data_IF_157809979079
#
_entry.id   IF_157809979079
#
_cell.length_a   1.000
_cell.length_b   1.000
_cell.length_c   1.000
_cell.angle_alpha   90.00
_cell.angle_beta   90.00
_cell.angle_gamma   90.00
#
_symmetry.space_group_name_H-M   'P 1'
#
loop_
_entity.id
_entity.type
_entity.pdbx_description
1 polymer ?
#
# COMPACT_ATOMS: atom_id res chain seq x y z
N UNK A 1 -8.68 -7.93 0.06
CA UNK A 1 -9.61 -7.40 1.07
C UNK A 1 -9.34 -6.78 1.41
N UNK A 2 -8.62 -6.23 2.79
CA UNK A 2 -8.03 -6.02 3.78
C UNK A 2 -7.62 -4.41 2.48
N UNK A 3 -6.43 -4.49 2.03
CA UNK A 3 -5.82 -3.52 0.80
C UNK A 3 -6.85 -2.38 0.02
N UNK A 4 -7.76 -3.42 -0.24
CA UNK A 4 -9.37 -3.10 -1.70
C UNK A 4 -10.04 -2.35 -0.72
N UNK A 5 -10.64 -2.62 0.38
CA UNK A 5 -11.42 -1.87 1.60
C UNK A 5 -11.17 -0.98 1.80
N UNK A 6 -9.95 -0.85 1.95
CA UNK A 6 -9.05 0.46 2.95
C UNK A 6 -8.42 0.89 2.20
N UNK A 7 -8.24 1.11 0.71
CA UNK A 7 -7.65 1.51 -0.70
C UNK A 7 -7.33 3.13 -0.21
N UNK A 8 -7.90 4.22 0.47
CA UNK A 8 -7.94 5.78 0.91
C UNK A 8 -7.07 5.55 2.02
N UNK A 9 -6.67 4.36 2.80
CA UNK A 9 -5.97 4.99 3.81
C UNK A 9 -4.60 4.38 3.89
N UNK A 10 -3.98 4.29 2.52
CA UNK A 10 -2.71 4.35 2.23
C UNK A 10 -1.80 3.02 3.19
N UNK A 11 -2.16 1.94 2.82
CA UNK A 11 -1.83 0.29 3.76
C UNK A 11 -0.43 -0.04 3.01
N UNK A 12 0.41 0.45 3.50
CA UNK A 12 1.89 -0.05 3.46
C UNK A 12 2.22 -1.46 3.63
N UNK A 13 1.89 -1.76 4.53
CA UNK A 13 1.91 -3.50 4.77
C UNK A 13 1.13 -4.38 5.87
N UNK A 14 0.97 -5.14 5.89
CA UNK A 14 0.09 -5.98 6.51
C UNK A 14 0.83 -7.48 7.13
N UNK A 15 1.01 -7.00 8.16
CA UNK A 15 1.90 -8.59 9.00
C UNK A 15 0.30 -9.23 9.78
N UNK A 16 0.35 -10.79 9.49
CA UNK A 16 -0.10 -11.92 10.14
C UNK A 16 0.59 -12.52 11.08
N UNK A 17 0.03 -12.84 12.22
CA UNK A 17 1.09 -13.55 13.06
C UNK A 17 -0.09 -14.68 13.86
N UNK A 18 -0.09 -15.96 13.33
CA UNK A 18 -0.93 -16.64 13.68
C UNK A 18 -0.17 -17.60 15.23
N UNK A 19 -1.09 -17.27 16.02
CA UNK A 19 -0.67 -18.23 17.34
C UNK A 19 -1.27 -19.55 17.23
N UNK A 20 -1.26 -20.33 18.65
CA UNK A 20 -2.11 -21.57 19.15
C UNK A 20 -3.32 -20.93 19.14
N UNK A 21 -4.38 -22.38 19.08
CA UNK A 21 -5.38 -22.57 19.21
C UNK A 21 -6.44 -21.26 18.24
N UNK A 22 -5.79 -21.33 16.88
CA UNK A 22 -6.65 -20.54 15.60
C UNK A 22 -6.58 -18.70 16.07
N UNK A 23 -5.74 -18.71 17.42
CA UNK A 23 -5.56 -16.92 17.43
C UNK A 23 -4.90 -15.89 16.35
N UNK A 24 -5.37 -15.18 15.97
CA UNK A 24 -4.65 -14.66 14.42
C UNK A 24 -4.66 -13.47 15.25
N UNK A 25 -3.57 -12.58 15.20
CA UNK A 25 -2.90 -11.07 15.18
C UNK A 25 -2.81 -10.31 14.20
N UNK A 26 -3.20 -9.35 13.60
CA UNK A 26 -3.24 -8.51 11.95
C UNK A 26 -2.59 -6.98 12.78
N UNK A 27 -1.24 -6.66 12.06
CA UNK A 27 -0.86 -5.49 11.98
C UNK A 27 -0.83 -4.90 10.68
N UNK A 28 -1.28 -3.64 10.82
CA UNK A 28 -1.64 -3.33 9.83
C UNK A 28 -0.91 -1.81 9.83
N UNK A 29 0.16 -1.37 8.79
CA UNK A 29 1.02 -0.49 8.49
C UNK A 29 0.31 0.86 8.17
N UNK A 30 -0.20 1.58 8.53
CA UNK A 30 -1.08 2.62 7.55
C UNK A 30 -0.68 4.19 7.59
N UNK A 31 -0.65 4.86 6.63
CA UNK A 31 -0.10 6.67 6.45
C UNK A 31 -1.65 7.24 6.96
N UNK A 32 -2.53 6.54 7.42
CA UNK A 32 -3.51 7.24 7.97
C UNK A 32 -4.80 6.48 8.32
N UNK A 33 -3.50 6.33 9.75
CA UNK A 33 -4.69 5.35 10.66
C UNK A 33 -6.17 5.44 10.80
N UNK A 34 -6.64 7.15 11.22
CA UNK A 34 -7.89 7.16 11.42
C UNK A 34 -9.39 7.03 10.45
N UNK A 35 -8.53 6.64 9.15
CA UNK A 35 -9.87 6.25 8.08
C UNK A 35 -9.63 4.77 8.55
N UNK A 36 -9.21 3.81 9.33
CA UNK A 36 -9.36 2.50 9.29
C UNK A 36 -9.73 2.50 10.54
N UNK A 37 -9.35 3.11 11.82
CA UNK A 37 -10.45 3.27 12.90
C UNK A 37 -11.60 3.62 13.08
N UNK A 38 -12.16 5.10 12.00
CA UNK A 38 -13.37 5.07 11.88
C UNK A 38 -13.61 6.16 12.92
N UNK A 39 -15.01 6.48 13.50
CA UNK A 39 -15.37 7.65 14.46
C UNK A 39 -16.02 6.41 15.77
N UNK A 40 -14.97 6.63 15.94
CA UNK A 40 -15.49 5.54 17.89
C UNK A 40 -15.22 4.39 17.85
N UNK A 41 -14.42 3.81 16.45
CA UNK A 41 -13.70 2.82 16.72
C UNK A 41 -14.73 1.96 15.81
N UNK A 42 -16.16 1.85 14.84
CA UNK A 42 -16.47 1.53 14.21
C UNK A 42 -15.81 0.70 13.11
N UNK A 43 -15.23 1.14 12.71
CA UNK A 43 -14.29 1.22 11.15
C UNK A 43 -13.73 -0.39 11.30
N UNK A 44 -12.98 -0.42 12.51
CA UNK A 44 -12.16 -1.30 12.97
C UNK A 44 -12.50 -2.46 13.35
N UNK A 45 -14.32 -2.45 14.15
CA UNK A 45 -14.77 -3.16 14.60
C UNK A 45 -15.50 -3.93 13.32
N UNK A 46 -16.09 -3.40 12.46
CA UNK A 46 -16.83 -3.77 11.22
C UNK A 46 -15.76 -4.85 10.52
N UNK A 47 -14.11 -4.02 10.37
CA UNK A 47 -13.17 -4.81 9.93
C UNK A 47 -13.14 -6.29 10.19
N UNK A 48 -12.89 -5.93 11.91
CA UNK A 48 -12.88 -7.58 12.58
C UNK A 48 -13.74 -8.39 12.26
N UNK A 49 -15.40 -8.42 11.98
CA UNK A 49 -16.02 -9.04 11.84
C UNK A 49 -16.28 -9.44 10.31
N UNK A 50 -15.83 -8.33 9.76
CA UNK A 50 -15.83 -9.44 8.22
C UNK A 50 -14.30 -9.99 8.32
N UNK A 51 -13.68 -9.73 8.67
CA UNK A 51 -12.44 -10.69 8.63
C UNK A 51 -12.82 -12.19 9.10
N UNK A 52 -13.14 -11.86 10.26
CA UNK A 52 -13.53 -13.07 11.38
C UNK A 52 -14.68 -14.32 10.19
N UNK A 53 -15.29 -13.17 10.15
CA UNK A 53 -16.57 -14.17 8.69
C UNK A 53 -15.81 -14.89 7.77
N UNK A 54 -14.64 -14.08 7.20
CA UNK A 54 -13.89 -14.56 6.18
C UNK A 54 -12.99 -15.91 6.25
N UNK A 55 -12.76 -15.90 7.56
CA UNK A 55 -11.59 -16.44 8.15
C UNK A 55 -12.14 -17.93 8.28
N UNK A 56 -13.68 -17.77 9.19
CA UNK A 56 -14.36 -19.11 9.70
C UNK A 56 -15.08 -19.36 8.31
N UNK A 57 -15.23 -19.05 7.00
CA UNK A 57 -15.42 -19.54 5.78
C UNK A 57 -14.53 -20.28 5.65
N UNK A 58 -13.31 -19.87 5.08
CA UNK A 58 -12.17 -20.52 4.58
C UNK A 58 -11.50 -21.46 5.42
N UNK A 59 -11.95 -21.67 6.98
CA UNK A 59 -11.24 -23.07 7.61
C UNK A 59 -12.34 -23.72 7.72
N UNK A 60 -13.82 -23.58 7.14
CA UNK A 60 -14.59 -24.71 6.61
C UNK A 60 -14.74 -25.35 5.77
N UNK A 61 -13.94 -24.41 4.46
CA UNK A 61 -13.67 -24.93 3.30
C UNK A 61 -12.50 -25.87 3.50
N UNK A 62 -11.34 -25.75 4.44
CA UNK A 62 -10.14 -26.82 4.82
C UNK A 62 -10.70 -28.12 5.56
N UNK A 63 -12.16 -28.25 6.27
CA UNK A 63 -12.52 -29.45 6.65
C UNK A 63 -12.87 -29.18 8.28
N UNK A 64 -12.54 -27.86 8.83
CA UNK A 64 -12.46 -27.45 10.32
C UNK A 64 -14.51 -27.52 10.80
N UNK A 65 -14.48 -28.26 11.70
CA UNK A 65 -16.17 -27.93 12.04
C UNK A 65 -15.78 -26.91 13.03
N UNK A 66 -16.66 -26.07 13.12
CA UNK A 66 -16.65 -24.71 13.82
C UNK A 66 -15.55 -24.74 14.66
N UNK A 67 -14.77 -23.93 13.77
CA UNK A 67 -13.37 -23.23 14.12
C UNK A 67 -13.51 -22.11 15.33
N UNK A 68 -13.22 -21.91 16.35
CA UNK A 68 -12.93 -20.81 17.10
C UNK A 68 -12.16 -20.26 16.67
N UNK A 69 -12.03 -18.87 15.90
CA UNK A 69 -11.27 -17.94 15.62
C UNK A 69 -11.48 -17.11 16.47
N UNK A 70 -10.29 -16.58 17.06
CA UNK A 70 -9.73 -14.94 17.95
C UNK A 70 -8.92 -14.45 17.04
N UNK A 71 -9.57 -13.01 16.50
CA UNK A 71 -8.85 -12.02 15.90
C UNK A 71 -8.49 -10.47 16.74
N UNK A 72 -7.22 -10.31 16.52
CA UNK A 72 -7.14 -9.25 16.96
C UNK A 72 -6.38 -8.02 16.12
N UNK A 73 -7.02 -6.95 15.78
CA UNK A 73 -6.59 -6.22 15.03
C UNK A 73 -5.84 -5.13 15.35
N UNK A 74 -4.87 -5.05 15.26
CA UNK A 74 -3.95 -3.24 15.67
C UNK A 74 -3.02 -2.78 14.08
N UNK A 75 -3.42 -1.51 14.65
CA UNK A 75 -3.64 -0.60 13.41
C UNK A 75 -2.48 0.49 13.75
N UNK A 76 -1.07 0.65 13.39
CA UNK A 76 0.36 0.93 13.91
C UNK A 76 0.30 2.14 12.47
N UNK A 77 0.32 3.53 13.10
CA UNK A 77 0.63 4.92 11.99
C UNK A 77 1.91 4.36 11.54
N UNK A 78 2.76 4.66 10.24
CA UNK A 78 3.65 5.34 10.05
C UNK A 78 4.52 6.42 9.85
N UNK A 79 5.21 6.59 10.62
CA UNK A 79 5.88 7.72 11.55
C UNK A 79 6.44 8.45 10.28
N UNK A 80 7.05 7.86 9.14
CA UNK A 80 7.38 9.06 7.74
C UNK A 80 6.89 8.28 6.89
N UNK A 81 5.94 8.35 6.31
CA UNK A 81 4.28 7.94 5.33
C UNK A 81 5.56 8.46 3.69
N UNK A 82 6.05 9.68 4.01
CA UNK A 82 6.39 9.91 3.04
C UNK A 82 7.86 9.35 1.98
N UNK A 83 8.95 8.67 3.03
CA UNK A 83 9.55 7.90 2.58
C UNK A 83 9.42 6.44 2.26
N UNK A 84 7.92 5.73 2.65
CA UNK A 84 7.98 4.64 2.24
C UNK A 84 7.21 4.50 0.78
N UNK A 85 8.00 3.73 -0.03
CA UNK A 85 8.08 3.48 -1.49
C UNK A 85 6.80 2.93 -1.99
N UNK A 86 6.14 1.96 -0.77
CA UNK A 86 4.80 1.47 -1.24
C UNK A 86 4.30 2.65 -1.18
N UNK A 87 3.73 3.52 0.13
CA UNK A 87 2.98 4.37 -0.13
C UNK A 87 2.56 5.71 -1.16
N UNK A 88 4.18 6.23 -1.23
CA UNK A 88 4.39 7.04 -2.80
C UNK A 88 4.22 6.54 -3.83
N UNK A 89 3.79 5.31 -4.06
CA UNK A 89 3.68 4.84 -5.24
C UNK A 89 2.17 4.53 -5.27
N UNK A 90 1.53 4.14 -4.39
CA UNK A 90 -0.43 4.79 -4.31
C UNK A 90 -0.13 5.76 -4.58
N UNK A 91 0.17 6.92 -3.92
CA UNK A 91 0.03 8.51 -3.91
C UNK A 91 0.03 8.21 -5.34
N UNK A 92 0.80 8.22 -6.10
CA UNK A 92 1.51 8.65 -7.47
C UNK A 92 -0.16 7.89 -8.58
N UNK A 93 -0.54 6.43 -7.88
CA UNK A 93 -1.23 5.89 -8.66
C UNK A 93 -2.62 6.84 -8.28
N UNK A 94 -3.52 7.21 -7.51
CA UNK A 94 -4.24 8.01 -7.57
C UNK A 94 -4.27 9.45 -7.84
N UNK A 95 -3.20 9.89 -8.28
CA UNK A 95 -3.23 11.12 -8.87
C UNK A 95 -3.48 10.76 -10.22
N UNK A 96 -2.74 9.69 -10.92
CA UNK A 96 -2.77 9.15 -12.64
C UNK A 96 -4.46 8.90 -12.60
N UNK A 97 -5.01 8.59 -12.00
CA UNK A 97 -6.44 8.26 -11.72
C UNK A 97 -7.15 9.43 -11.87
N UNK A 98 -6.73 10.03 -10.88
CA UNK A 98 -7.37 11.85 -11.45
C UNK A 98 -7.30 12.69 -12.92
N UNK A 99 -6.33 11.67 -13.65
CA UNK A 99 -5.92 12.53 -14.95
C UNK A 99 -4.97 13.25 -14.68
N UNK A 100 -3.86 13.28 -13.91
CA UNK A 100 -2.95 14.27 -13.57
C UNK A 100 -1.74 13.75 -14.34
N UNK A 101 -1.02 15.44 -15.18
CA UNK A 101 -0.35 15.08 -16.23
C UNK A 101 0.83 14.15 -15.33
N UNK A 102 1.51 12.79 -15.70
CA UNK A 102 2.12 11.92 -15.43
C UNK A 102 4.00 12.78 -15.43
N UNK A 103 4.54 13.85 -16.01
CA UNK A 103 5.65 14.33 -15.84
C UNK A 103 5.32 15.20 -14.70
N UNK A 104 4.48 15.57 -14.40
CA UNK A 104 4.11 17.12 -13.37
C UNK A 104 4.37 16.17 -11.93
N UNK A 105 3.51 15.04 -11.80
CA UNK A 105 3.40 14.18 -11.18
C UNK A 105 4.73 13.20 -10.33
N UNK A 106 5.29 13.10 -11.47
CA UNK A 106 6.59 12.30 -10.92
C UNK A 106 7.46 13.24 -10.95
N UNK A 107 7.94 14.39 -11.03
CA UNK A 107 8.40 15.31 -10.58
C UNK A 107 8.09 16.19 -9.09
N UNK A 108 6.99 16.04 -8.88
CA UNK A 108 6.72 16.48 -7.96
C UNK A 108 6.76 15.43 -6.35
N UNK A 109 6.38 14.03 -6.71
CA UNK A 109 7.01 13.02 -5.80
C UNK A 109 8.58 12.65 -5.33
N UNK A 110 9.10 12.79 -6.58
CA UNK A 110 10.58 13.02 -6.54
C UNK A 110 11.15 13.94 -5.58
N UNK A 111 10.79 15.26 -5.72
CA UNK A 111 10.92 16.78 -5.01
C UNK A 111 10.54 16.42 -3.41
N UNK A 112 9.21 15.64 -3.20
CA UNK A 112 8.77 15.34 -1.64
C UNK A 112 9.35 14.88 -1.31
N UNK A 113 9.97 13.15 -1.83
CA UNK A 113 11.04 12.32 -1.29
C UNK A 113 11.96 12.93 -0.98
N UNK A 114 12.68 13.47 -1.87
CA UNK A 114 13.82 14.16 -1.63
C UNK A 114 14.14 15.04 -0.74
N UNK A 115 13.08 15.90 -0.42
CA UNK A 115 13.01 16.48 1.22
C UNK A 115 13.80 15.93 2.29
N UNK A 116 13.25 14.42 2.36
CA UNK A 116 13.42 13.87 3.64
C UNK A 116 15.53 13.33 3.71
N UNK A 117 16.10 13.92 4.75
CA UNK A 117 17.48 13.92 4.99
C UNK A 117 17.80 12.17 5.25
N UNK A 118 16.92 11.29 5.60
CA UNK A 118 17.55 10.11 5.25
C UNK A 118 17.59 9.48 3.62
N UNK A 119 17.47 9.78 2.61
CA UNK A 119 16.90 9.54 1.35
C UNK A 119 17.84 10.26 0.75
N UNK A 120 18.80 9.05 0.28
CA UNK A 120 20.04 9.45 -0.96
C UNK A 120 19.94 9.61 -2.32
N UNK A 121 19.01 9.25 -2.60
CA UNK A 121 18.33 8.91 -3.82
C UNK A 121 16.58 7.91 -4.48
N UNK A 122 16.11 8.45 -5.06
CA UNK A 122 14.89 7.98 -5.90
C UNK A 122 14.61 7.91 -6.69
N UNK A 123 14.34 6.55 -7.28
CA UNK A 123 13.82 6.25 -8.76
C UNK A 123 12.18 6.21 -9.18
N UNK A 124 11.64 6.88 -9.72
CA UNK A 124 10.61 6.64 -9.93
C UNK A 124 10.13 5.84 -11.54
N UNK A 125 9.05 4.69 -11.73
CA UNK A 125 9.24 4.95 -13.08
C UNK A 125 7.41 4.33 -13.79
N UNK A 126 6.98 4.57 -14.51
CA UNK A 126 6.09 4.76 -14.77
C UNK A 126 5.57 3.84 -16.13
N UNK A 127 4.65 2.78 -16.27
CA UNK A 127 4.86 2.01 -17.77
C UNK A 127 3.22 1.75 -18.14
N UNK A 128 2.79 2.34 -19.16
CA UNK A 128 1.54 1.71 -19.61
C UNK A 128 0.97 2.74 -20.87
N UNK A 129 0.18 2.78 -20.98
CA UNK A 129 -0.82 4.05 -21.81
C UNK A 129 -0.62 5.57 -21.35
N UNK A 130 0.89 5.78 -20.85
CA UNK A 130 1.32 7.56 -20.33
C UNK A 130 0.22 8.60 -21.24
N UNK A 131 -0.53 9.49 -20.58
CA UNK A 131 -1.40 10.94 -20.89
C UNK A 131 -2.25 10.08 -22.06
N UNK A 132 -3.03 8.76 -22.06
CA UNK A 132 -3.83 8.12 -22.71
C UNK A 132 -2.93 8.27 -24.31
N UNK A 133 -1.78 7.60 -24.46
CA UNK A 133 -1.27 7.73 -25.78
C UNK A 133 -1.76 6.18 -26.03
N UNK A 134 -2.09 5.71 -27.65
CA UNK A 134 -2.55 4.39 -27.96
C UNK A 134 -1.35 3.53 -27.82
N UNK A 135 0.07 3.82 -27.78
CA UNK A 135 1.04 3.06 -27.48
C UNK A 135 1.44 3.06 -26.14
N UNK A 136 1.70 2.22 -25.54
CA UNK A 136 2.42 1.47 -24.27
C UNK A 136 3.75 2.40 -24.34
N UNK A 137 4.52 3.30 -23.45
CA UNK A 137 5.11 3.17 -23.11
C UNK A 137 6.16 3.16 -21.46
N UNK A 138 7.17 3.61 -21.30
CA UNK A 138 8.13 3.29 -20.32
C UNK A 138 8.50 4.85 -20.11
N UNK A 139 8.45 6.02 -18.54
CA UNK A 139 9.38 6.58 -18.71
C UNK A 139 9.71 6.26 -17.18
N UNK A 140 11.05 7.09 -16.51
CA UNK A 140 11.35 6.91 -15.69
C UNK A 140 12.20 8.53 -15.44
N UNK A 141 12.25 8.83 -13.91
CA UNK A 141 12.91 9.70 -13.19
C UNK A 141 13.55 9.22 -11.93
N UNK A 142 14.89 9.79 -12.12
CA UNK A 142 15.59 9.63 -10.80
C UNK A 142 16.59 10.89 -10.43
N UNK A 143 16.66 11.30 -8.97
CA UNK A 143 17.40 12.08 -8.37
C UNK A 143 18.06 11.27 -7.11
N UNK A 144 19.58 11.80 -7.04
CA UNK A 144 20.05 11.49 -6.27
C UNK A 144 20.79 9.91 -6.28
N UNK A 145 21.32 9.51 -5.39
CA UNK A 145 22.47 8.50 -5.38
C UNK A 145 21.62 7.07 -5.47
N UNK A 146 21.35 6.22 -6.37
CA UNK A 146 20.53 5.00 -5.83
C UNK A 146 21.83 3.85 -6.66
N UNK A 147 22.61 2.95 -5.55
CA UNK A 147 23.03 2.47 -5.81
C UNK A 147 22.82 0.89 -6.08
N UNK A 148 22.25 0.66 -7.26
CA UNK A 148 21.48 -0.95 -7.43
C UNK A 148 22.30 -2.49 -7.11
N UNK A 149 23.13 -2.16 -7.34
CA UNK A 149 24.66 -3.09 -7.18
C UNK A 149 25.29 -3.66 -6.08
N UNK A 150 24.60 -2.16 -5.15
CA UNK A 150 25.58 -2.48 -3.40
C UNK A 150 24.22 -3.24 -2.89
N UNK A 151 24.91 -4.42 -1.95
CA UNK A 151 24.23 -5.31 -1.29
C UNK A 151 24.18 -4.79 0.22
N UNK A 152 24.97 -3.76 0.69
CA UNK A 152 24.75 -3.21 1.63
C UNK A 152 23.77 -2.32 2.01
N UNK A 153 22.99 -1.21 0.64
CA UNK A 153 22.43 -0.22 0.49
C UNK A 153 21.10 -1.22 0.83
N UNK A 154 20.39 0.10 1.91
CA UNK A 154 19.18 -0.01 2.01
C UNK A 154 18.19 0.66 0.96
N UNK A 155 17.43 -0.57 0.25
CA UNK A 155 16.45 -0.02 -1.08
C UNK A 155 15.20 -0.32 -0.38
N UNK A 156 14.21 0.58 -0.36
CA UNK A 156 12.49 0.19 0.05
C UNK A 156 11.58 0.19 -1.57
N UNK A 157 11.17 -0.73 -1.63
CA UNK A 157 10.63 -0.90 -3.28
C UNK A 157 8.94 -0.53 -2.79
N UNK A 158 8.35 -0.25 -3.97
CA UNK A 158 6.75 -0.21 -3.70
C UNK A 158 6.47 -0.01 -5.33
N UNK A 159 5.04 -1.07 -5.55
CA UNK A 159 4.29 -0.76 -6.74
C UNK A 159 3.03 -0.95 -6.25
N UNK A 160 2.33 0.33 -7.33
CA UNK A 160 0.87 0.26 -7.68
C UNK A 160 0.25 0.33 -8.43
N UNK A 161 -0.57 0.08 -9.20
CA UNK A 161 -1.50 0.20 -10.39
C UNK A 161 -2.22 0.92 -10.44
N UNK A 162 -2.42 2.10 -11.33
CA UNK A 162 -3.62 2.99 -11.59
C UNK A 162 -4.46 2.93 -13.01
N UNK A 163 -5.75 2.74 -12.47
CA UNK A 163 -6.94 1.87 -13.46
C UNK A 163 -7.36 3.28 -14.19
N UNK A 164 -7.31 3.60 -15.44
CA UNK A 164 -7.41 4.95 -16.42
C UNK A 164 -8.18 4.48 -17.22
N UNK A 165 -9.62 4.66 -17.88
CA UNK A 165 -10.23 5.03 -18.99
C UNK A 165 -9.38 4.04 -20.12
N UNK A 166 -8.22 4.78 -20.69
CA UNK A 166 -7.45 4.01 -21.34
C UNK A 166 -6.81 3.02 -21.28
N UNK A 167 -6.97 2.09 -19.49
CA UNK A 167 -5.76 0.88 -19.57
C UNK A 167 -5.37 1.62 -18.25
N UNK A 168 -4.51 0.13 -17.88
CA UNK A 168 -3.55 0.15 -16.65
C UNK A 168 -2.56 1.14 -16.42
N UNK A 169 -1.73 2.17 -15.69
CA UNK A 169 -0.34 2.09 -15.41
C UNK A 169 0.33 1.51 -14.54
#
# INVERSE_FOLDING_TARGET
LIKEKLHPAGIVKVDIERGTDNAFRIFVKAAKPGLIIGRGGKGIEELSKTLEITLKKLMRERGTKNPKVSLSVNVEELKRSETSAQYVAQLIAWDLEKRMPMRRTMKRYLEMVMQSKDIFGAKIRLSGRLDGAEIARREWLAKGKLPLNTLRANIDYGAATAFNTYGTV
#
